data_IF_225481977229
#
_entry.id   IF_225481977229
#
_cell.length_a   1.000
_cell.length_b   1.000
_cell.length_c   1.000
_cell.angle_alpha   90.00
_cell.angle_beta   90.00
_cell.angle_gamma   90.00
#
_symmetry.space_group_name_H-M   'P 1'
#
loop_
_entity.id
_entity.type
_entity.pdbx_description
1 polymer ?
#
# COMPACT_ATOMS: atom_id res chain seq x y z
N UNK A 1 -10.76 14.72 11.32
CA UNK A 1 -11.40 16.00 10.79
C UNK A 1 -10.67 17.17 9.62
N UNK A 2 -9.87 16.63 9.60
CA UNK A 2 -8.90 17.34 8.49
C UNK A 2 -9.07 17.35 6.94
N UNK A 3 -8.45 17.91 6.09
CA UNK A 3 -8.16 17.15 5.13
C UNK A 3 -10.06 16.85 4.00
N UNK A 4 -9.98 16.04 3.22
CA UNK A 4 -11.04 15.47 2.94
C UNK A 4 -12.11 15.05 3.25
N UNK A 5 -11.57 14.87 4.76
CA UNK A 5 -12.82 14.02 6.06
C UNK A 5 -12.77 12.91 5.67
N UNK A 6 -12.23 11.96 4.88
CA UNK A 6 -12.23 10.77 4.38
C UNK A 6 -10.85 10.06 4.85
N UNK A 7 -10.85 8.96 5.47
CA UNK A 7 -9.19 8.04 5.56
C UNK A 7 -9.69 6.35 5.11
N UNK A 8 -8.76 6.25 4.21
CA UNK A 8 -8.21 5.12 3.77
C UNK A 8 -7.00 4.20 3.73
N UNK A 9 -6.99 3.27 3.24
CA UNK A 9 -5.60 2.66 3.26
C UNK A 9 -4.78 3.00 4.37
N UNK A 10 -5.11 2.62 5.45
CA UNK A 10 -4.09 2.55 6.59
C UNK A 10 -3.25 1.40 6.14
N UNK A 11 -2.00 2.32 6.84
CA UNK A 11 -1.00 1.61 7.21
C UNK A 11 -0.32 1.97 8.54
N UNK A 12 0.49 0.96 9.45
CA UNK A 12 0.58 1.15 11.09
C UNK A 12 1.75 0.58 10.68
N UNK A 13 2.68 1.07 11.39
CA UNK A 13 4.41 0.84 12.43
C UNK A 13 4.71 0.77 13.70
N UNK A 14 5.41 -0.04 14.22
CA UNK A 14 5.56 0.38 16.02
C UNK A 14 6.96 0.58 15.67
N UNK A 15 7.28 1.92 16.20
CA UNK A 15 8.42 2.35 16.37
C UNK A 15 9.50 1.38 17.48
N UNK A 16 10.65 1.74 17.18
CA UNK A 16 11.51 1.57 18.52
C UNK A 16 11.53 1.83 19.58
N UNK A 17 10.85 2.84 20.15
CA UNK A 17 10.38 3.23 21.68
C UNK A 17 8.71 2.77 22.13
N UNK A 18 8.84 1.54 21.42
CA UNK A 18 7.16 0.85 21.43
C UNK A 18 6.16 1.36 20.68
N UNK A 19 6.25 2.94 20.43
CA UNK A 19 5.04 3.78 19.71
C UNK A 19 4.70 2.88 18.87
N UNK A 20 3.81 3.71 17.95
CA UNK A 20 3.18 3.46 16.96
C UNK A 20 2.78 4.60 16.22
N UNK A 21 3.13 4.98 14.33
CA UNK A 21 2.38 5.63 13.58
C UNK A 21 1.51 5.09 12.77
N UNK A 22 0.42 5.61 12.81
CA UNK A 22 -0.48 5.16 11.60
C UNK A 22 -0.35 6.53 10.51
N UNK A 23 -0.66 5.88 9.18
CA UNK A 23 -1.02 6.62 8.31
C UNK A 23 -1.88 6.38 7.48
N UNK A 24 -2.53 7.22 6.59
CA UNK A 24 -3.83 6.66 5.61
C UNK A 24 -3.98 7.79 4.46
N UNK A 25 -4.33 7.42 3.23
CA UNK A 25 -4.95 8.31 2.19
C UNK A 25 -5.95 9.07 3.07
N UNK A 26 -5.88 10.57 2.20
CA UNK A 26 -6.70 11.45 2.88
C UNK A 26 -7.42 11.65 1.51
N UNK A 27 -8.92 10.67 1.46
CA UNK A 27 -9.60 10.66 -0.01
C UNK A 27 -11.30 10.33 0.88
N UNK A 28 -11.89 11.40 0.46
CA UNK A 28 -13.54 10.88 0.88
C UNK A 28 -14.25 10.80 -0.30
N UNK A 29 -14.26 9.76 -0.93
CA UNK A 29 -15.10 9.55 -1.90
C UNK A 29 -16.25 9.46 -2.16
N UNK A 30 -16.90 9.46 -1.27
CA UNK A 30 -18.44 10.03 -0.92
C UNK A 30 -18.51 11.63 -1.30
N UNK A 31 -17.79 12.37 -0.64
CA UNK A 31 -17.49 13.77 -1.16
C UNK A 31 -17.25 14.31 -2.79
N UNK A 32 -16.75 12.93 -3.39
CA UNK A 32 -16.42 13.05 -4.94
C UNK A 32 -17.31 12.50 -6.18
N UNK A 33 -18.36 11.62 -5.45
CA UNK A 33 -19.56 11.24 -6.37
C UNK A 33 -20.68 12.16 -6.67
N UNK A 34 -21.01 12.06 -8.11
CA UNK A 34 -21.87 12.83 -8.88
C UNK A 34 -23.16 12.16 -8.49
N UNK A 35 -24.10 13.10 -8.30
CA UNK A 35 -25.46 12.41 -8.17
C UNK A 35 -26.27 11.54 -8.66
N UNK A 36 -25.75 10.68 -9.32
CA UNK A 36 -25.59 9.51 -9.48
C UNK A 36 -24.87 8.53 -8.96
N UNK A 37 -24.36 8.65 -8.20
CA UNK A 37 -23.03 7.86 -7.42
C UNK A 37 -22.03 7.63 -7.92
N UNK A 38 -21.98 8.06 -9.44
CA UNK A 38 -20.41 7.73 -9.74
C UNK A 38 -19.71 8.12 -9.57
N UNK A 39 -18.50 7.95 -9.57
CA UNK A 39 -16.59 8.33 -9.41
C UNK A 39 -15.42 8.85 -10.50
N UNK A 40 -15.44 10.18 -10.62
CA UNK A 40 -14.55 10.39 -11.52
C UNK A 40 -12.90 10.06 -11.35
N UNK A 41 -12.70 8.35 -11.36
CA UNK A 41 -11.22 8.57 -10.92
C UNK A 41 -10.58 9.09 -11.26
N UNK A 42 -10.29 9.80 -12.47
CA UNK A 42 -9.50 10.74 -13.73
C UNK A 42 -9.03 12.06 -12.61
N UNK A 43 -10.31 12.69 -12.15
CA UNK A 43 -10.36 13.86 -11.40
C UNK A 43 -9.56 13.50 -10.05
N UNK A 44 -9.96 12.37 -9.40
CA UNK A 44 -9.69 11.51 -8.33
C UNK A 44 -8.10 12.08 -8.28
N UNK A 45 -7.34 11.45 -9.54
CA UNK A 45 -5.93 11.07 -9.51
C UNK A 45 -5.20 12.50 -9.56
N UNK A 46 -5.92 13.48 -10.16
CA UNK A 46 -5.34 14.58 -10.55
C UNK A 46 -5.70 15.87 -10.00
N UNK A 47 -6.57 15.57 -9.02
CA UNK A 47 -6.95 16.83 -8.02
C UNK A 47 -7.39 16.39 -6.23
N UNK A 48 -6.95 15.45 -6.17
CA UNK A 48 -6.69 15.12 -5.00
C UNK A 48 -6.23 15.93 -3.62
N UNK A 49 -5.71 15.48 -2.09
CA UNK A 49 -5.51 15.82 -1.50
C UNK A 49 -3.75 15.44 -2.02
N UNK A 50 -2.89 16.61 -1.70
CA UNK A 50 -1.16 16.24 -1.81
C UNK A 50 -1.19 15.88 -0.07
N UNK A 51 -1.48 15.56 0.47
CA UNK A 51 -1.02 15.10 2.11
C UNK A 51 -1.58 13.78 2.86
N UNK A 52 -0.99 13.13 3.15
CA UNK A 52 -1.76 11.74 4.30
C UNK A 52 -1.88 12.56 5.44
N UNK A 53 -2.99 11.53 5.42
CA UNK A 53 -3.48 11.28 7.34
C UNK A 53 -2.49 10.88 7.76
N UNK A 54 -1.91 11.31 9.02
CA UNK A 54 -0.98 10.82 10.10
C UNK A 54 -1.30 10.95 11.38
N UNK A 55 -1.33 9.94 12.29
CA UNK A 55 -1.59 9.91 13.92
C UNK A 55 -0.11 9.54 14.24
N UNK A 56 0.10 9.54 15.75
CA UNK A 56 0.44 8.88 16.58
C UNK A 56 -0.19 7.98 17.77
N UNK A 57 0.23 7.06 18.34
CA UNK A 57 -0.79 6.27 19.80
C UNK A 57 1.15 5.65 20.54
N UNK A 58 0.51 5.47 21.41
CA UNK A 58 1.78 4.98 22.27
C UNK A 58 1.11 3.37 23.17
N UNK A 59 -0.48 3.34 22.68
CA UNK A 59 -1.34 2.11 23.28
C UNK A 59 -2.17 1.15 22.01
N UNK A 60 -2.45 2.17 20.81
CA UNK A 60 -3.52 1.82 19.94
C UNK A 60 -4.71 1.92 20.41
N UNK A 61 -4.63 2.71 21.31
CA UNK A 61 -6.43 2.94 21.81
C UNK A 61 -6.41 4.69 22.25
N UNK A 62 -5.84 5.10 22.28
CA UNK A 62 -5.49 7.10 22.33
C UNK A 62 -4.63 7.17 21.39
N UNK A 63 -5.14 8.18 20.44
CA UNK A 63 -4.58 8.58 19.22
C UNK A 63 -4.16 9.88 19.58
N UNK A 64 -3.18 10.16 18.90
CA UNK A 64 -2.58 11.64 18.84
C UNK A 64 -3.76 12.36 17.99
N UNK A 65 -4.03 13.99 18.08
CA UNK A 65 -5.02 14.60 17.06
C UNK A 65 -4.49 14.32 15.68
N UNK A 66 -5.03 13.65 14.92
CA UNK A 66 -4.89 14.24 12.95
C UNK A 66 -4.30 15.21 12.67
N UNK A 67 -3.48 14.67 12.23
CA UNK A 67 -2.42 15.65 11.41
C UNK A 67 -2.06 15.63 9.58
N UNK A 68 -2.09 16.55 8.86
CA UNK A 68 -1.93 16.80 7.65
C UNK A 68 -0.24 16.32 7.22
N UNK A 69 0.48 15.65 6.37
CA UNK A 69 1.84 15.63 6.12
C UNK A 69 1.53 15.94 4.67
N UNK A 70 2.40 16.98 4.67
CA UNK A 70 2.33 17.73 3.26
C UNK A 70 3.93 17.22 2.72
N UNK A 71 4.47 17.21 1.68
CA UNK A 71 6.19 16.14 1.17
C UNK A 71 6.64 17.52 0.45
N UNK A 72 6.38 18.59 0.43
CA UNK A 72 6.68 19.86 -0.67
C UNK A 72 6.28 19.70 -2.24
N UNK A 73 6.10 18.78 -2.71
CA UNK A 73 5.12 18.76 -4.13
C UNK A 73 4.00 19.09 -4.54
N UNK A 74 3.63 20.53 -4.82
CA UNK A 74 2.58 20.36 -5.72
C UNK A 74 2.37 19.99 -6.91
N UNK A 75 3.41 19.42 -7.86
CA UNK A 75 2.76 18.81 -9.16
C UNK A 75 2.12 17.34 -8.77
N UNK A 76 2.10 16.63 -7.91
CA UNK A 76 1.28 15.55 -7.42
C UNK A 76 0.20 15.90 -7.76
N UNK A 77 -0.86 14.69 -8.09
CA UNK A 77 -2.14 14.45 -8.45
C UNK A 77 -3.05 14.14 -7.31
N UNK A 78 -2.21 13.20 -6.79
CA UNK A 78 -3.00 12.41 -5.35
C UNK A 78 -1.72 11.98 -4.75
N UNK A 79 -2.01 11.75 -3.51
CA UNK A 79 -1.15 10.53 -2.71
C UNK A 79 -2.03 9.19 -2.13
N UNK A 80 -1.93 8.20 -2.64
CA UNK A 80 -2.04 6.96 -2.32
C UNK A 80 -2.08 6.10 -1.45
N UNK A 81 -2.39 5.13 -1.09
CA UNK A 81 -2.09 4.23 -0.50
C UNK A 81 -0.59 4.33 0.25
N UNK A 82 -0.29 5.02 1.13
CA UNK A 82 1.06 5.07 2.08
C UNK A 82 1.31 3.90 2.76
N UNK A 83 2.50 3.51 2.74
CA UNK A 83 3.13 2.48 3.83
C UNK A 83 4.48 3.06 4.15
N UNK A 84 4.79 2.35 5.55
CA UNK A 84 5.77 2.37 6.15
C UNK A 84 6.83 1.50 6.11
N UNK A 85 7.77 1.80 5.74
CA UNK A 85 8.88 0.98 5.56
C UNK A 85 10.25 1.26 6.53
N UNK A 86 10.63 0.29 7.87
CA UNK A 86 11.87 0.69 7.93
C UNK A 86 12.95 -0.21 7.72
N UNK A 87 14.28 1.14 6.86
CA UNK A 87 15.73 0.95 6.64
C UNK A 87 16.21 0.81 7.67
N UNK A 88 16.44 -0.62 8.12
CA UNK A 88 17.26 -0.87 9.16
C UNK A 88 19.40 -0.82 8.52
N UNK A 89 19.46 -0.92 7.39
CA UNK A 89 20.71 -0.04 6.85
C UNK A 89 20.94 1.51 7.54
N UNK A 90 19.77 1.88 6.94
CA UNK A 90 20.41 3.90 7.29
C UNK A 90 19.51 4.52 8.12
N UNK A 91 19.27 3.49 9.14
CA UNK A 91 18.11 3.93 10.87
C UNK A 91 17.33 4.82 10.13
N UNK A 92 16.77 4.91 9.00
CA UNK A 92 15.82 5.88 8.62
C UNK A 92 14.36 5.05 8.48
N UNK A 93 13.01 5.58 8.45
CA UNK A 93 11.68 5.37 7.71
C UNK A 93 11.65 5.38 6.47
N UNK A 94 11.08 5.23 5.34
CA UNK A 94 10.62 5.43 3.82
C UNK A 94 9.41 5.26 4.10
N UNK A 95 8.60 6.35 3.63
CA UNK A 95 7.07 6.31 3.34
C UNK A 95 6.84 6.24 1.94
N UNK A 96 6.28 5.18 1.48
CA UNK A 96 6.01 5.05 -0.17
C UNK A 96 4.23 5.39 -0.62
N UNK A 97 4.63 5.76 -1.61
CA UNK A 97 2.96 6.06 -1.96
C UNK A 97 2.54 6.10 -3.02
N UNK A 98 1.70 6.00 -4.05
CA UNK A 98 0.91 6.37 -5.56
C UNK A 98 0.68 7.58 -5.63
N UNK A 99 1.53 7.88 -6.59
CA UNK A 99 1.23 9.53 -7.29
C UNK A 99 0.54 9.27 -8.56
N UNK A 100 0.11 10.36 -8.91
CA UNK A 100 0.48 11.23 -10.74
C UNK A 100 1.02 12.00 -10.62
N UNK A 101 1.61 12.70 -11.27
CA UNK A 101 2.42 13.96 -11.44
C UNK A 101 1.77 14.68 -12.55
N UNK A 102 2.00 16.32 -12.86
CA UNK A 102 1.39 17.17 -13.38
C UNK A 102 2.53 16.86 -14.96
N UNK A 103 3.52 16.39 -14.86
CA UNK A 103 4.49 16.64 -16.05
C UNK A 103 3.77 15.80 -17.10
N UNK A 104 3.35 14.44 -17.10
CA UNK A 104 2.40 13.69 -17.59
C UNK A 104 1.29 14.15 -17.95
N UNK A 105 0.49 14.73 -17.16
CA UNK A 105 -1.03 15.05 -17.35
C UNK A 105 -1.58 14.54 -16.29
N UNK A 106 -0.87 14.07 -15.51
CA UNK A 106 -1.17 12.70 -14.40
C UNK A 106 -2.15 12.00 -15.20
N UNK A 107 -1.19 11.08 -16.18
CA UNK A 107 -1.96 10.18 -17.31
C UNK A 107 -1.52 9.16 -16.72
N UNK A 108 -0.66 8.60 -15.52
CA UNK A 108 0.52 7.69 -15.29
C UNK A 108 0.83 7.53 -13.73
N UNK A 109 0.32 6.66 -13.15
CA UNK A 109 0.65 6.31 -11.31
C UNK A 109 1.98 5.62 -11.31
N UNK A 110 1.95 6.05 -10.30
CA UNK A 110 3.68 5.28 -10.31
C UNK A 110 4.26 5.43 -8.82
N UNK A 111 5.13 4.50 -8.41
CA UNK A 111 5.32 4.46 -6.85
C UNK A 111 6.59 5.89 -6.27
N UNK A 112 5.93 6.98 -5.45
CA UNK A 112 7.02 7.73 -4.80
C UNK A 112 7.44 7.35 -3.26
N UNK A 113 8.76 7.74 -3.13
CA UNK A 113 9.05 7.69 -1.72
C UNK A 113 9.74 9.23 -1.02
N UNK A 114 9.23 9.31 -0.11
CA UNK A 114 10.34 10.29 1.56
C UNK A 114 10.92 9.75 2.53
N UNK A 115 11.89 10.13 3.11
CA UNK A 115 12.42 9.74 4.08
C UNK A 115 12.37 10.64 5.28
N UNK A 116 12.21 9.91 6.57
CA UNK A 116 12.46 10.41 7.54
C UNK A 116 12.88 9.98 8.85
N UNK A 117 13.53 10.25 9.89
CA UNK A 117 14.18 9.67 11.33
C UNK A 117 12.84 10.04 12.18
N UNK A 118 12.03 10.66 12.39
CA UNK A 118 11.40 11.43 13.26
C UNK A 118 9.62 11.58 13.28
N UNK A 119 9.52 11.44 11.67
CA UNK A 119 7.88 11.83 11.39
C UNK A 119 7.88 13.59 11.19
N UNK A 120 8.63 14.26 11.41
CA UNK A 120 8.35 15.82 11.45
C UNK A 120 9.33 16.39 10.35
N UNK A 121 10.09 15.99 9.88
CA UNK A 121 11.25 16.21 9.11
C UNK A 121 11.33 15.07 7.90
N UNK A 122 11.06 15.39 6.71
CA UNK A 122 10.93 14.71 5.65
C UNK A 122 11.76 14.70 4.20
N UNK A 123 12.53 13.79 3.61
CA UNK A 123 12.90 14.41 2.13
C UNK A 123 11.92 14.72 1.49
N UNK A 124 12.40 15.64 0.18
CA UNK A 124 11.83 15.96 -1.21
C UNK A 124 11.44 14.54 -1.89
N UNK A 125 10.00 13.74 -1.88
CA UNK A 125 9.85 12.79 -2.63
C UNK A 125 10.40 12.39 -4.08
N UNK A 126 11.03 11.09 -3.92
CA UNK A 126 11.44 10.94 -5.19
C UNK A 126 10.70 9.82 -5.96
N UNK A 127 11.21 9.70 -7.38
CA UNK A 127 10.31 8.42 -8.04
C UNK A 127 11.01 7.45 -7.42
N UNK A 128 10.36 5.86 -6.58
CA UNK A 128 10.66 4.70 -6.13
C UNK A 128 10.74 3.86 -7.11
N UNK A 129 9.42 3.52 -8.30
CA UNK A 129 9.03 2.29 -8.70
C UNK A 129 8.30 3.21 -9.86
N UNK A 130 8.63 2.27 -11.40
CA UNK A 130 7.45 2.52 -12.04
C UNK A 130 7.66 1.72 -13.56
N UNK A 131 6.36 1.57 -14.15
CA UNK A 131 6.05 0.38 -14.89
C UNK A 131 5.61 1.50 -16.24
N UNK A 132 5.74 0.96 -17.46
CA UNK A 132 4.74 1.72 -18.12
C UNK A 132 3.36 1.89 -18.33
N UNK A 133 2.92 0.88 -17.68
CA UNK A 133 1.28 0.51 -17.54
C UNK A 133 1.02 1.35 -16.15
N UNK A 134 1.86 2.17 -15.47
CA UNK A 134 1.51 1.95 -14.35
C UNK A 134 0.96 1.82 -13.19
N UNK A 135 1.15 1.99 -11.81
CA UNK A 135 1.59 1.20 -10.76
C UNK A 135 1.24 1.43 -9.79
N UNK A 136 0.40 1.40 -8.58
CA UNK A 136 0.04 1.78 -7.32
C UNK A 136 -0.36 0.52 -6.31
N UNK A 137 -0.40 0.53 -5.15
CA UNK A 137 -1.13 -0.12 -4.02
C UNK A 137 0.56 -0.79 -3.90
N UNK A 138 1.61 -0.30 -3.60
CA UNK A 138 2.66 -1.01 -2.93
C UNK A 138 2.71 -1.57 -1.64
N UNK A 139 3.51 -2.81 -1.50
CA UNK A 139 3.91 -2.85 0.02
C UNK A 139 5.31 -3.63 -0.01
N UNK A 140 5.79 -3.41 0.68
CA UNK A 140 7.41 -3.73 0.87
C UNK A 140 7.83 -4.18 1.64
N UNK A 141 8.59 -4.87 1.65
CA UNK A 141 9.11 -6.04 3.18
C UNK A 141 11.00 -6.60 2.66
N UNK A 142 11.46 -6.65 3.28
CA UNK A 142 13.11 -7.33 3.37
C UNK A 142 12.97 -8.26 3.99
N UNK A 143 13.22 -9.43 3.49
CA UNK A 143 13.56 -10.58 4.24
C UNK A 143 14.63 -11.88 3.82
N UNK A 144 15.84 -11.73 4.61
CA UNK A 144 16.99 -11.76 4.30
C UNK A 144 17.76 -10.54 3.87
N UNK A 145 18.38 -10.80 3.13
CA UNK A 145 19.24 -9.65 2.33
C UNK A 145 18.55 -9.24 0.66
N UNK A 146 16.94 -9.81 0.41
CA UNK A 146 16.15 -9.72 -0.76
C UNK A 146 15.00 -8.47 0.07
N UNK A 147 15.09 -7.58 -0.47
CA UNK A 147 13.60 -6.65 -0.96
C UNK A 147 12.80 -7.60 -1.80
N UNK A 148 11.62 -7.42 -1.23
CA UNK A 148 10.09 -7.80 -1.55
C UNK A 148 9.23 -6.40 -2.21
N UNK A 149 8.90 -6.05 -3.37
CA UNK A 149 7.90 -5.48 -3.68
C UNK A 149 6.75 -5.97 -4.29
N UNK A 150 5.45 -6.03 -3.54
CA UNK A 150 4.29 -6.35 -4.11
C UNK A 150 3.60 -5.00 -4.55
N UNK A 151 2.69 -5.04 -5.85
CA UNK A 151 2.33 -3.73 -6.42
C UNK A 151 1.43 -3.90 -7.31
N UNK A 152 0.24 -3.13 -7.52
CA UNK A 152 -0.45 -3.51 -8.44
C UNK A 152 -0.38 -2.47 -9.46
N UNK A 153 -0.62 -2.68 -10.82
CA UNK A 153 -1.08 -2.27 -12.52
C UNK A 153 -2.03 -2.06 -12.74
N UNK A 154 -2.25 -0.85 -12.89
CA UNK A 154 -2.68 0.07 -13.59
C UNK A 154 -3.87 -0.26 -14.95
N UNK A 155 -3.18 -1.48 -15.41
CA UNK A 155 -3.22 -1.71 -17.39
C UNK A 155 -4.19 -3.46 -17.02
N UNK A 156 -5.46 -3.46 -17.38
CA UNK A 156 -6.25 -4.78 -17.53
C UNK A 156 -4.71 -5.94 -17.81
N UNK A 157 -5.00 -7.17 -17.28
CA UNK A 157 -5.13 -7.69 -15.96
C UNK A 157 -4.92 -6.53 -14.80
N UNK A 158 -6.61 -6.27 -14.22
CA UNK A 158 -5.32 -5.26 -12.85
C UNK A 158 -5.49 -6.14 -11.84
N UNK A 159 -3.87 -6.42 -11.59
CA UNK A 159 -3.66 -7.41 -10.77
C UNK A 159 -2.57 -6.88 -9.83
N UNK A 160 -2.28 -7.60 -8.75
CA UNK A 160 -1.13 -7.40 -7.75
C UNK A 160 0.06 -8.79 -8.70
N UNK A 161 0.91 -7.88 -8.52
CA UNK A 161 2.22 -8.48 -9.08
C UNK A 161 3.74 -8.07 -8.06
N UNK A 162 4.58 -9.03 -7.86
CA UNK A 162 5.44 -9.32 -7.19
C UNK A 162 6.92 -9.06 -8.22
N UNK A 163 7.87 -8.31 -7.25
CA UNK A 163 9.22 -8.24 -8.02
C UNK A 163 10.38 -8.39 -6.77
N UNK A 164 11.46 -8.72 -7.10
CA UNK A 164 12.51 -8.50 -6.07
C UNK A 164 13.46 -7.79 -6.08
N UNK A 165 14.91 -7.86 -5.16
CA UNK A 165 16.05 -6.58 -5.40
C UNK A 165 16.87 -7.41 -4.54
N UNK A 166 18.50 -7.04 -4.44
CA UNK A 166 19.39 -7.08 -3.67
C UNK A 166 19.49 -5.78 -3.01
N UNK A 167 19.09 -4.91 -3.51
CA UNK A 167 18.89 -2.92 -2.71
C UNK A 167 17.50 -2.12 -3.01
N UNK A 168 17.43 -1.66 -1.60
CA UNK A 168 16.33 -1.37 -1.45
C UNK A 168 15.89 0.43 -2.85
N UNK A 169 17.35 0.61 -3.36
CA UNK A 169 16.68 1.52 -4.81
C UNK A 169 17.70 1.10 -6.04
N UNK A 170 18.09 -0.21 -5.99
CA UNK A 170 18.83 -0.96 -7.51
C UNK A 170 17.85 -1.43 -8.26
N UNK A 171 17.64 -2.51 -9.07
CA UNK A 171 17.26 -2.76 -10.49
C UNK A 171 16.30 -3.80 -9.58
N UNK A 172 14.63 -4.03 -9.97
CA UNK A 172 14.14 -4.73 -10.08
C UNK A 172 13.78 -5.85 -10.41
N UNK A 173 13.64 -6.86 -10.33
CA UNK A 173 14.08 -8.02 -11.05
C UNK A 173 12.06 -8.82 -10.85
N UNK A 174 11.19 -8.84 -11.90
CA UNK A 174 10.11 -8.93 -11.92
C UNK A 174 9.89 -10.77 -11.77
N UNK A 175 8.86 -10.92 -10.44
CA UNK A 175 8.69 -12.25 -10.25
C UNK A 175 7.42 -12.94 -11.34
N UNK A 176 7.56 -13.55 -12.46
CA UNK A 176 7.03 -14.30 -13.76
C UNK A 176 5.25 -14.80 -13.31
N UNK A 177 6.67 -16.00 -12.06
CA UNK A 177 5.79 -17.62 -11.60
C UNK A 177 4.16 -16.79 -10.33
N UNK A 178 5.00 -15.76 -9.69
CA UNK A 178 4.09 -15.10 -9.17
C UNK A 178 2.67 -14.72 -10.10
N UNK A 179 2.96 -13.59 -11.11
CA UNK A 179 2.06 -12.96 -12.26
C UNK A 179 1.67 -14.41 -12.81
N UNK A 180 1.80 -14.93 -13.07
CA UNK A 180 1.46 -16.29 -14.27
C UNK A 180 0.44 -17.26 -12.92
N UNK A 181 0.50 -17.28 -11.37
CA UNK A 181 -0.21 -17.40 -10.50
C UNK A 181 -1.31 -16.68 -10.15
N UNK A 182 -0.98 -15.58 -10.07
CA UNK A 182 -2.33 -14.44 -9.81
C UNK A 182 -3.04 -14.43 -11.04
N UNK A 183 -2.86 -14.32 -12.57
CA UNK A 183 -3.59 -14.13 -13.30
C UNK A 183 -4.78 -15.22 -13.51
N UNK A 184 -4.20 -17.02 -12.55
CA UNK A 184 -5.08 -17.76 -12.58
C UNK A 184 -6.32 -17.62 -11.48
N UNK A 185 -5.88 -16.82 -11.07
CA UNK A 185 -6.99 -16.28 -9.65
C UNK A 185 -7.93 -15.21 -9.90
N UNK A 186 -7.44 -14.30 -11.50
CA UNK A 186 -8.10 -13.30 -12.13
C UNK A 186 -9.85 -13.97 -12.29
N UNK A 187 -10.78 -13.53 -11.91
CA UNK A 187 -12.10 -13.14 -12.13
C UNK A 187 -12.54 -11.87 -13.09
N UNK A 188 -13.66 -11.56 -13.12
CA UNK A 188 -14.41 -10.19 -12.96
C UNK A 188 -14.63 -9.08 -11.64
N UNK A 189 -13.47 -8.26 -11.86
CA UNK A 189 -12.86 -8.18 -10.26
C UNK A 189 -11.47 -8.03 -10.57
N UNK A 190 -10.90 -7.73 -9.77
CA UNK A 190 -9.68 -7.94 -9.12
C UNK A 190 -9.00 -7.76 -7.78
N UNK A 191 -7.74 -8.02 -7.85
CA UNK A 191 -7.20 -7.58 -6.84
C UNK A 191 -5.63 -6.37 -6.43
N UNK A 192 -6.04 -5.85 -5.35
CA UNK A 192 -5.15 -4.76 -4.67
C UNK A 192 -4.40 -4.93 -3.09
N UNK A 193 -3.68 -4.19 -3.18
CA UNK A 193 -3.56 -3.57 -1.47
C UNK A 193 -2.91 -4.63 -1.08
N UNK A 194 -1.84 -5.87 -1.15
CA UNK A 194 -0.88 -6.36 -0.67
C UNK A 194 -0.52 -6.04 0.41
N UNK A 195 -0.87 -6.56 1.68
CA UNK A 195 -0.02 -6.70 2.80
C UNK A 195 0.61 -7.92 3.18
N UNK A 196 1.79 -7.95 3.86
CA UNK A 196 2.57 -9.58 4.02
C UNK A 196 2.94 -9.22 5.99
N UNK A 197 2.93 -10.48 5.99
CA UNK A 197 3.69 -10.86 7.34
C UNK A 197 4.27 -12.14 7.56
N UNK A 198 5.06 -12.67 8.68
CA UNK A 198 5.54 -13.52 8.70
C UNK A 198 5.05 -14.09 9.90
N UNK A 199 4.43 -15.45 10.21
CA UNK A 199 3.59 -16.29 11.07
C UNK A 199 4.64 -16.90 11.96
N UNK A 200 4.01 -17.10 13.20
CA UNK A 200 5.16 -17.42 14.12
C UNK A 200 5.51 -18.81 14.29
N UNK A 201 5.27 -19.88 12.75
CA UNK A 201 5.96 -20.91 12.08
C UNK A 201 6.72 -20.77 11.54
N UNK A 202 7.52 -19.54 10.86
CA UNK A 202 8.20 -19.41 9.66
C UNK A 202 7.33 -19.05 8.60
N UNK A 203 6.07 -19.28 7.99
CA UNK A 203 5.31 -19.21 6.82
C UNK A 203 5.07 -17.65 6.63
N UNK A 204 4.66 -17.62 5.29
CA UNK A 204 4.82 -16.12 5.08
C UNK A 204 3.06 -15.94 4.26
N UNK A 205 2.76 -14.85 5.39
CA UNK A 205 1.37 -14.54 4.75
C UNK A 205 1.15 -13.61 3.95
N UNK A 206 0.65 -13.51 2.76
CA UNK A 206 0.24 -12.72 1.96
C UNK A 206 -1.45 -12.26 1.98
N UNK A 207 -1.99 -11.02 2.20
CA UNK A 207 -3.04 -10.80 1.67
C UNK A 207 -3.44 -9.95 0.95
N UNK A 208 -4.44 -10.19 -0.23
CA UNK A 208 -4.99 -9.70 -1.21
C UNK A 208 -6.49 -8.97 -1.08
N UNK A 209 -6.45 -7.38 -1.17
CA UNK A 209 -7.97 -7.01 -1.15
C UNK A 209 -8.69 -7.52 -2.94
N UNK A 210 -9.65 -8.17 -3.13
CA UNK A 210 -10.31 -8.80 -3.92
C UNK A 210 -12.13 -7.86 -4.22
N UNK A 211 -11.81 -7.07 -5.30
CA UNK A 211 -13.04 -5.79 -5.75
C UNK A 211 -13.83 -6.43 -7.17
N UNK A 212 -14.82 -5.54 -7.22
CA UNK A 212 -15.27 -5.69 -8.23
C UNK A 212 -15.86 -7.60 -8.62
N UNK A 213 -15.82 -8.07 -7.81
CA UNK A 213 -16.39 -8.77 -8.16
C UNK A 213 -17.79 -9.66 -6.99
N UNK A 214 -18.50 -10.29 -7.10
CA UNK A 214 -19.22 -10.95 -5.70
C UNK A 214 -19.57 -10.23 -4.91
N UNK A 215 -20.15 -9.87 -3.83
CA UNK A 215 -19.64 -9.20 -2.47
C UNK A 215 -19.78 -10.18 -1.61
N UNK A 216 -19.88 -11.40 -1.68
CA UNK A 216 -19.38 -12.88 -0.63
C UNK A 216 -17.90 -12.89 -0.98
N UNK A 217 -17.21 -12.86 -1.98
CA UNK A 217 -15.74 -13.04 -2.64
C UNK A 217 -15.30 -11.49 -2.56
N UNK A 218 -15.91 -10.52 -2.11
CA UNK A 218 -14.62 -8.88 -2.03
C UNK A 218 -14.30 -9.14 -0.46
N UNK A 219 -13.22 -8.17 -0.30
CA UNK A 219 -12.21 -8.07 0.97
C UNK A 219 -11.26 -8.79 0.68
N UNK A 220 -10.32 -9.04 1.78
CA UNK A 220 -9.05 -9.88 1.86
C UNK A 220 -9.03 -11.16 1.68
N UNK A 221 -8.53 -11.73 0.43
CA UNK A 221 -8.11 -12.91 0.46
C UNK A 221 -6.49 -13.63 1.47
N UNK A 222 -6.18 -14.12 2.10
CA UNK A 222 -5.35 -14.80 2.78
C UNK A 222 -4.36 -15.91 2.00
N UNK A 223 -3.40 -15.97 1.41
CA UNK A 223 -2.34 -16.72 0.99
C UNK A 223 -1.59 -16.84 2.04
N UNK A 224 -0.93 -18.15 1.79
CA UNK A 224 0.32 -18.81 2.92
C UNK A 224 1.38 -19.43 1.08
N UNK A 225 2.31 -18.99 1.70
CA UNK A 225 3.95 -19.72 1.45
C UNK A 225 4.56 -20.34 2.44
N UNK A 226 4.88 -21.61 2.39
CA UNK A 226 5.52 -22.39 3.43
C UNK A 226 6.68 -22.28 3.92
N UNK A 227 7.75 -20.99 3.43
CA UNK A 227 8.58 -20.11 4.14
C UNK A 227 8.53 -18.82 3.68
N UNK A 228 9.19 -18.07 4.28
CA UNK A 228 9.19 -16.69 4.27
C UNK A 228 10.57 -16.60 2.83
N UNK A 229 10.01 -15.19 2.26
CA UNK A 229 11.11 -15.18 0.98
C UNK A 229 10.55 -16.00 -0.18
N UNK A 230 9.85 -16.80 -0.03
CA UNK A 230 9.56 -17.72 -0.79
C UNK A 230 8.14 -17.46 -1.71
N UNK A 231 7.92 -16.81 -2.69
CA UNK A 231 6.72 -16.24 -2.95
C UNK A 231 5.76 -17.32 -3.66
N UNK A 232 6.07 -18.63 -3.80
CA UNK A 232 4.67 -19.60 -3.70
C UNK A 232 3.67 -19.47 -3.20
N UNK A 233 2.71 -18.39 -3.19
CA UNK A 233 1.34 -18.54 -2.45
C UNK A 233 0.63 -19.46 -2.87
N UNK A 234 0.10 -20.03 -1.87
CA UNK A 234 -1.72 -20.69 -1.97
C UNK A 234 -2.66 -20.17 -1.33
N UNK A 235 -3.88 -20.11 -1.61
CA UNK A 235 -4.93 -19.78 -1.04
C UNK A 235 -5.35 -20.65 -0.15
N UNK A 236 -5.72 -19.75 1.18
CA UNK A 236 -5.89 -20.61 2.26
C UNK A 236 -7.29 -19.87 3.26
N UNK A 237 -8.60 -19.36 2.62
CA UNK A 237 -9.53 -19.60 3.23
C UNK A 237 -10.30 -19.23 4.45
N UNK A 238 -9.70 -21.02 4.56
CA UNK A 238 -10.29 -22.12 5.51
C UNK A 238 -9.75 -21.52 7.00
N UNK A 239 -8.06 -21.04 6.68
CA UNK A 239 -7.72 -20.96 8.35
C UNK A 239 -7.92 -19.57 8.43
N UNK A 240 -8.74 -18.54 7.86
CA UNK A 240 -8.92 -17.36 8.34
C UNK A 240 -10.73 -16.87 8.10
N UNK A 241 -10.84 -16.22 9.28
CA UNK A 241 -11.87 -15.34 9.42
C UNK A 241 -11.50 -13.79 9.53
N UNK A 242 -12.23 -13.14 8.16
CA UNK A 242 -12.56 -11.91 8.53
C UNK A 242 -13.82 -10.83 8.54
N UNK A 243 -14.06 -9.96 9.36
CA UNK A 243 -15.13 -9.52 9.27
C UNK A 243 -15.58 -9.12 7.34
N UNK A 244 -16.76 -8.79 7.05
CA UNK A 244 -17.58 -8.18 6.14
C UNK A 244 -17.05 -6.93 5.68
N UNK A 245 -16.26 -6.68 4.52
CA UNK A 245 -16.12 -5.67 4.10
C UNK A 245 -14.40 -5.34 4.55
N UNK A 246 -13.60 -5.77 5.43
CA UNK A 246 -12.16 -6.03 5.83
C UNK A 246 -11.14 -5.88 4.77
N UNK A 247 -10.75 -4.61 4.60
CA UNK A 247 -9.87 -3.90 3.35
C UNK A 247 -8.85 -3.63 3.51
N UNK A 248 -8.15 -3.17 2.74
CA UNK A 248 -6.92 -2.39 2.48
C UNK A 248 -6.03 -1.92 3.78
N UNK A 249 -5.59 -2.59 4.56
CA UNK A 249 -4.60 -1.89 5.69
C UNK A 249 -3.34 -2.68 6.09
N UNK A 250 -2.68 -2.21 7.40
CA UNK A 250 -1.09 -2.80 7.09
C UNK A 250 -1.61 -4.41 8.59
N UNK A 251 -0.61 -4.97 8.85
CA UNK A 251 -0.30 -5.87 9.95
C UNK A 251 0.92 -5.86 10.78
N UNK A 252 0.66 -5.49 12.27
CA UNK A 252 1.62 -5.30 12.92
C UNK A 252 1.61 -6.66 14.45
N UNK A 253 2.79 -6.95 14.74
CA UNK A 253 3.13 -7.78 15.89
C UNK A 253 2.65 -6.82 16.80
N UNK A 254 1.77 -7.24 18.23
CA UNK A 254 1.68 -6.50 19.22
C UNK A 254 1.50 -7.69 20.42
N UNK A 255 2.79 -8.42 20.50
CA UNK A 255 3.87 -9.44 21.38
C UNK A 255 3.95 -8.43 22.42
#
# INVERSE_FOLDING_TARGET
DKGEKGCRDIDIIRLKDNSFVIIATDLCIVNRMDENHNVDWGDISSNASKCISFWKSDDLIHFSPQELKYFGRDDFGCLWAPEIFYNEDDDEYIIHFSATVKADGYQKMAIYYTKTKDFENFTMPKLFFEKACGVFDSHLIKIGDIYHLFYKTSAEPLMNMHATSNSLFGKWQHDYDFQNYMATLYRPGSHEAATTYILPDGKWCLMLDFFGCEKEKMGYVPFISEKAGDAHFHQVNQLFSFPYGFKHGGVIEIS
#
